data_IF_751243687974
#
_entry.id   IF_751243687974
#
_cell.length_a   1.000
_cell.length_b   1.000
_cell.length_c   1.000
_cell.angle_alpha   90.00
_cell.angle_beta   90.00
_cell.angle_gamma   90.00
#
_symmetry.space_group_name_H-M   'P 1'
#
loop_
_entity.id
_entity.type
_entity.pdbx_description
1 polymer ?
#
# COMPACT_ATOMS: atom_id res chain seq x y z
N UNK A 1 11.71 -2.52 -20.66
CA UNK A 1 11.93 -2.61 -19.38
C UNK A 1 11.17 -3.32 -18.68
N UNK A 2 11.76 -4.73 -17.27
CA UNK A 2 11.08 -5.03 -16.40
C UNK A 2 10.90 -4.10 -15.67
N UNK A 3 9.15 -4.13 -15.37
CA UNK A 3 8.80 -3.08 -14.74
C UNK A 3 8.82 -4.13 -13.00
N UNK A 4 9.35 -3.61 -11.83
CA UNK A 4 8.82 -3.71 -10.42
C UNK A 4 8.09 -3.34 -10.12
N UNK A 5 6.59 -2.81 -10.09
CA UNK A 5 5.38 -2.29 -10.20
C UNK A 5 4.47 -1.89 -11.27
N UNK A 6 3.69 -2.62 -11.22
CA UNK A 6 2.00 -2.38 -11.89
C UNK A 6 0.99 -2.07 -11.51
N UNK A 7 0.23 -1.29 -12.01
CA UNK A 7 -0.61 -0.87 -11.19
C UNK A 7 -1.88 -2.16 -11.38
N UNK A 8 -2.66 -2.21 -10.41
CA UNK A 8 -4.40 -3.22 -11.06
C UNK A 8 -5.02 -2.49 -11.48
N UNK A 9 -5.28 -2.61 -12.89
CA UNK A 9 -6.25 -1.65 -13.40
C UNK A 9 -7.43 -2.61 -14.03
N UNK A 10 -7.62 -3.52 -13.60
CA UNK A 10 -8.87 -4.48 -13.64
C UNK A 10 -10.22 -3.90 -13.20
N UNK A 11 -11.37 -3.05 -14.30
CA UNK A 11 -12.27 -2.48 -13.94
C UNK A 11 -13.14 -2.98 -12.86
N UNK A 12 -13.53 -4.10 -12.88
CA UNK A 12 -14.58 -4.37 -11.66
C UNK A 12 -13.55 -4.03 -10.30
N UNK A 13 -12.40 -4.67 -10.10
CA UNK A 13 -11.79 -4.48 -9.03
C UNK A 13 -11.21 -2.68 -8.24
N UNK A 14 -11.28 -1.90 -9.60
CA UNK A 14 -11.72 -0.76 -8.82
C UNK A 14 -12.47 -0.42 -8.66
N UNK A 15 -13.74 -0.78 -9.51
CA UNK A 15 -14.91 -0.40 -8.97
C UNK A 15 -15.63 -0.90 -7.10
N UNK A 16 -14.91 -1.65 -7.12
CA UNK A 16 -15.47 -2.21 -5.71
C UNK A 16 -14.57 -1.83 -4.74
N UNK A 17 -13.14 -1.61 -5.09
CA UNK A 17 -12.59 -0.79 -4.47
C UNK A 17 -12.89 1.15 -3.83
N UNK A 18 -13.56 1.65 -4.76
CA UNK A 18 -14.07 2.76 -5.17
C UNK A 18 -15.44 2.80 -3.98
N UNK A 19 -16.07 1.93 -4.24
CA UNK A 19 -16.96 1.81 -3.70
C UNK A 19 -16.86 1.58 -2.00
N UNK A 20 -15.92 0.69 -1.74
CA UNK A 20 -15.73 0.13 -0.47
C UNK A 20 -15.25 1.44 0.25
N UNK A 21 -14.77 2.03 0.13
CA UNK A 21 -13.71 3.06 0.67
C UNK A 21 -14.37 4.49 0.94
N UNK A 22 -15.15 4.44 -0.40
CA UNK A 22 -16.42 5.58 -0.23
C UNK A 22 -17.25 5.61 0.75
N UNK A 23 -17.55 4.34 1.19
CA UNK A 23 -19.36 4.00 1.87
C UNK A 23 -18.51 3.82 3.60
N UNK A 24 -16.68 3.82 3.60
CA UNK A 24 -16.51 3.68 5.01
C UNK A 24 -16.29 4.56 5.76
N UNK A 25 -16.57 4.48 7.14
CA UNK A 25 -16.80 6.10 8.09
C UNK A 25 -15.01 5.15 8.59
N UNK A 26 -14.17 5.83 8.69
CA UNK A 26 -13.14 5.96 9.78
C UNK A 26 -12.48 7.29 9.40
N UNK A 27 -12.81 7.56 10.88
CA UNK A 27 -12.44 9.23 10.92
C UNK A 27 -10.83 9.24 10.55
N UNK A 28 -10.22 10.87 10.33
CA UNK A 28 -9.11 11.22 9.39
C UNK A 28 -8.25 10.67 8.69
N UNK A 29 -8.87 9.49 8.33
CA UNK A 29 -7.93 8.86 6.78
C UNK A 29 -8.58 9.74 5.79
N UNK A 30 -7.77 10.14 4.60
CA UNK A 30 -8.12 10.71 3.35
C UNK A 30 -7.39 9.97 1.91
N UNK A 31 -6.65 8.89 2.52
CA UNK A 31 -5.96 7.89 1.33
C UNK A 31 -5.97 6.68 1.79
N UNK A 32 -6.35 5.41 0.57
CA UNK A 32 -6.23 4.00 1.08
C UNK A 32 -5.81 3.45 -0.15
N UNK A 33 -4.75 2.95 0.18
CA UNK A 33 -4.25 1.96 -0.92
C UNK A 33 -4.05 0.20 -0.40
N UNK A 34 -3.93 -0.79 -1.65
CA UNK A 34 -4.05 -1.95 -1.21
C UNK A 34 -3.14 -2.49 -2.06
N UNK A 35 -1.85 -3.41 -1.73
CA UNK A 35 -0.83 -3.98 -2.54
C UNK A 35 -0.67 -5.11 -2.09
N UNK A 36 0.14 -5.97 -3.33
CA UNK A 36 0.73 -7.52 -3.55
C UNK A 36 2.24 -7.34 -3.37
N UNK A 37 3.15 -7.69 -2.25
CA UNK A 37 4.80 -8.19 -2.96
C UNK A 37 4.48 -9.61 -3.13
N UNK A 38 5.94 -10.06 -3.93
CA UNK A 38 5.96 -11.23 -3.79
C UNK A 38 7.50 -10.97 -2.93
N UNK A 39 7.40 -12.03 -2.31
CA UNK A 39 9.05 -12.41 -1.36
C UNK A 39 9.94 -12.92 -2.40
N UNK A 40 9.53 -13.46 -3.79
CA UNK A 40 10.59 -14.08 -4.35
C UNK A 40 11.22 -13.19 -5.64
N UNK A 41 9.92 -12.53 -6.29
CA UNK A 41 10.82 -12.01 -7.13
C UNK A 41 10.85 -10.48 -6.90
N UNK A 42 10.51 -9.80 -5.36
CA UNK A 42 10.29 -9.06 -5.20
C UNK A 42 9.52 -7.29 -6.14
N UNK A 43 8.50 -7.94 -7.23
CA UNK A 43 7.71 -7.09 -8.07
C UNK A 43 6.51 -7.36 -7.35
N UNK A 44 5.60 -6.24 -7.34
CA UNK A 44 4.54 -5.82 -6.69
C UNK A 44 3.08 -5.09 -7.63
N UNK A 45 2.25 -5.53 -7.16
CA UNK A 45 1.04 -4.64 -7.50
C UNK A 45 0.01 -3.90 -6.81
N UNK A 46 -0.41 -2.71 -6.89
CA UNK A 46 -1.42 -2.00 -6.30
C UNK A 46 -2.74 -1.55 -6.76
N UNK A 47 -3.35 -1.41 -6.00
CA UNK A 47 -4.31 -0.36 -6.14
C UNK A 47 -4.21 1.16 -5.03
N UNK A 48 -4.46 2.24 -5.74
CA UNK A 48 -4.70 3.52 -4.73
C UNK A 48 -6.01 4.52 -4.81
N UNK A 49 -6.38 4.76 -3.68
CA UNK A 49 -7.22 6.06 -4.05
C UNK A 49 -6.90 7.23 -4.57
N UNK A 50 -5.39 7.25 -4.49
CA UNK A 50 -5.50 8.63 -5.34
C UNK A 50 -4.67 8.44 -6.71
N UNK A 51 -5.55 8.54 -7.55
CA UNK A 51 -4.80 7.72 -9.03
C UNK A 51 -3.42 8.76 -9.31
N UNK A 52 -3.67 10.56 -9.54
CA UNK A 52 -2.49 11.01 -10.14
C UNK A 52 -1.12 10.34 -8.93
N UNK A 53 -1.28 10.01 -8.11
CA UNK A 53 0.05 9.72 -6.78
C UNK A 53 0.06 7.81 -7.67
N UNK A 54 -0.49 7.16 -8.03
CA UNK A 54 -0.44 6.18 -8.69
C UNK A 54 -0.24 6.25 -9.77
N UNK A 55 -0.37 7.00 -10.49
CA UNK A 55 0.64 7.70 -12.47
C UNK A 55 2.07 7.72 -11.92
N UNK A 56 1.97 8.51 -10.97
CA UNK A 56 3.68 8.93 -10.98
C UNK A 56 4.27 7.96 -10.21
N UNK A 57 3.27 7.02 -9.11
CA UNK A 57 4.54 6.10 -8.55
C UNK A 57 4.80 5.14 -9.57
N UNK A 58 3.52 4.50 -10.27
CA UNK A 58 4.04 3.93 -11.59
C UNK A 58 5.35 4.38 -12.35
N UNK A 59 5.29 5.66 -13.85
CA UNK A 59 5.71 6.25 -14.08
C UNK A 59 7.70 6.22 -13.56
N UNK A 60 7.71 6.51 -11.98
CA UNK A 60 8.64 6.60 -11.94
C UNK A 60 9.14 5.12 -11.18
N UNK A 61 8.42 4.19 -10.69
CA UNK A 61 8.66 2.61 -10.47
C UNK A 61 9.48 3.11 -9.45
N UNK A 62 8.49 3.70 -8.14
CA UNK A 62 9.20 4.25 -6.84
C UNK A 62 8.89 2.95 -5.65
N UNK A 63 8.64 1.87 -6.24
CA UNK A 63 8.40 0.55 -5.62
C UNK A 63 9.93 0.05 -4.76
N UNK A 64 10.73 0.43 -5.53
CA UNK A 64 11.86 -0.06 -4.91
C UNK A 64 13.03 0.88 -3.98
N UNK A 65 12.84 2.26 -4.47
CA UNK A 65 13.01 3.62 -3.19
C UNK A 65 12.22 3.66 -2.30
N UNK A 66 10.55 3.43 -2.47
CA UNK A 66 9.77 4.15 -1.24
C UNK A 66 10.18 3.64 0.24
N UNK A 67 11.33 4.46 0.99
CA UNK A 67 11.25 4.31 2.68
C UNK A 67 10.13 3.76 3.39
N UNK A 68 8.99 4.28 3.31
CA UNK A 68 7.57 3.60 4.19
C UNK A 68 7.77 2.15 3.87
N UNK A 69 7.71 2.13 2.59
CA UNK A 69 7.54 0.30 1.80
C UNK A 69 9.10 -0.47 2.47
N UNK A 70 10.06 -0.19 2.32
CA UNK A 70 11.48 -0.32 2.58
C UNK A 70 11.38 -0.80 4.48
N UNK A 71 10.87 0.09 5.48
CA UNK A 71 10.64 -0.02 6.56
C UNK A 71 9.33 -0.94 6.56
N UNK A 72 8.43 -0.95 6.29
CA UNK A 72 7.25 -1.74 6.34
C UNK A 72 7.97 -3.20 6.27
N UNK A 73 8.35 -3.56 5.23
CA UNK A 73 9.09 -4.79 4.89
C UNK A 73 10.16 -5.48 5.82
N UNK A 74 10.88 -4.43 6.33
CA UNK A 74 12.22 -5.03 7.22
C UNK A 74 11.46 -5.13 8.96
N UNK A 75 10.09 -4.66 8.69
CA UNK A 75 9.64 -5.50 10.55
C UNK A 75 8.92 -6.46 10.26
N UNK A 76 8.64 -7.39 11.39
CA UNK A 76 7.21 -8.54 11.94
C UNK A 76 5.99 -7.72 12.10
N UNK A 77 6.22 -6.72 12.26
CA UNK A 77 5.08 -5.58 12.64
C UNK A 77 3.70 -6.36 11.54
N UNK A 78 2.67 -6.13 12.20
CA UNK A 78 1.10 -6.56 11.51
C UNK A 78 0.49 -5.04 11.26
N UNK A 79 0.46 -3.66 12.46
CA UNK A 79 0.54 -2.77 12.02
C UNK A 79 1.85 -1.56 12.83
N UNK A 80 1.50 -0.83 11.35
CA UNK A 80 2.98 -0.30 11.50
C UNK A 80 2.46 1.58 11.71
N UNK A 81 2.80 2.19 12.38
CA UNK A 81 2.55 3.52 12.55
C UNK A 81 3.84 4.06 11.42
N UNK A 82 3.04 5.22 10.82
CA UNK A 82 4.37 5.92 10.61
C UNK A 82 4.17 7.60 10.20
N UNK A 83 4.93 8.43 10.16
CA UNK A 83 4.35 9.57 10.04
C UNK A 83 5.77 9.88 9.30
N UNK A 84 6.24 11.10 8.48
CA UNK A 84 7.42 11.00 7.39
C UNK A 84 8.65 10.43 8.02
N UNK A 85 9.49 9.64 7.06
CA UNK A 85 9.77 8.82 7.92
C UNK A 85 11.69 9.47 6.95
N UNK A 86 12.56 9.18 7.59
CA UNK A 86 13.79 9.46 7.27
C UNK A 86 14.03 9.28 5.87
N UNK A 87 15.16 9.33 4.99
CA UNK A 87 15.23 9.04 3.97
C UNK A 87 16.76 8.74 3.85
N UNK A 88 17.19 7.63 3.11
CA UNK A 88 18.54 6.96 2.50
C UNK A 88 18.90 7.74 1.99
N UNK A 89 18.61 8.35 0.70
CA UNK A 89 18.78 8.57 -0.43
C UNK A 89 17.40 9.44 -1.21
N UNK A 90 18.36 10.31 -1.99
CA UNK A 90 17.95 11.83 -2.18
C UNK A 90 16.13 10.50 -3.19
N UNK A 91 15.91 9.81 -4.00
CA UNK A 91 15.19 9.69 -4.21
C UNK A 91 13.49 9.39 -3.29
N UNK A 92 14.13 8.63 -2.17
CA UNK A 92 13.68 8.46 -0.86
C UNK A 92 12.98 9.83 -0.87
N UNK A 93 13.64 10.90 -0.65
CA UNK A 93 13.61 12.19 -0.50
C UNK A 93 12.40 12.57 -1.27
N UNK A 94 12.29 12.94 -2.41
CA UNK A 94 11.29 13.06 -3.56
C UNK A 94 10.37 12.56 -3.35
N UNK A 95 10.22 11.05 -3.08
CA UNK A 95 8.84 10.22 -2.72
C UNK A 95 8.10 10.49 -1.49
N UNK A 96 9.07 11.02 -0.50
CA UNK A 96 8.36 11.82 0.71
C UNK A 96 7.94 13.42 0.61
N UNK A 97 8.53 13.94 -0.05
CA UNK A 97 8.09 15.18 -0.66
C UNK A 97 6.68 15.09 -1.44
N UNK A 98 6.98 14.03 -2.26
CA UNK A 98 5.49 14.13 -3.56
C UNK A 98 4.69 13.61 -2.36
N UNK A 99 4.52 12.40 -1.64
CA UNK A 99 3.41 12.35 -0.30
C UNK A 99 3.26 13.26 0.12
N UNK A 100 3.51 13.91 0.78
CA UNK A 100 3.56 15.40 1.36
C UNK A 100 2.78 16.61 0.56
N UNK A 101 2.97 16.30 -0.61
CA UNK A 101 2.12 17.65 -1.48
C UNK A 101 0.87 16.87 -1.56
N UNK A 102 0.73 15.59 -1.55
CA UNK A 102 -0.77 14.66 -1.75
C UNK A 102 -1.32 14.54 -0.52
N UNK A 103 -0.91 15.39 0.69
CA UNK A 103 -1.09 14.94 2.05
C UNK A 103 -0.81 13.59 2.76
N UNK A 104 0.05 12.87 2.21
CA UNK A 104 0.35 11.92 2.48
C UNK A 104 1.14 11.67 3.75
N UNK A 105 1.08 12.21 4.69
CA UNK A 105 2.15 12.39 5.15
C UNK A 105 2.38 11.63 6.88
N UNK A 106 1.13 11.24 7.32
CA UNK A 106 0.83 10.27 8.61
C UNK A 106 -0.02 9.09 8.01
N UNK A 107 0.13 7.97 8.84
CA UNK A 107 -1.23 6.95 8.89
C UNK A 107 -0.36 5.83 9.36
N UNK A 108 -1.03 4.56 9.01
CA UNK A 108 -0.83 3.60 9.38
C UNK A 108 -0.82 2.51 8.30
N UNK A 109 0.52 1.74 8.61
CA UNK A 109 0.29 0.39 7.47
C UNK A 109 -0.43 -1.23 7.97
N UNK A 110 -0.96 -1.74 7.34
CA UNK A 110 -1.55 -2.60 7.76
C UNK A 110 -1.15 -4.11 6.82
N UNK A 111 -0.57 -4.80 7.56
CA UNK A 111 0.35 -6.21 7.12
C UNK A 111 -0.26 -7.52 7.18
N UNK A 112 -0.65 -8.26 6.25
CA UNK A 112 -0.65 -9.57 6.26
C UNK A 112 0.17 -10.21 5.42
N UNK A 113 0.88 -10.98 5.96
CA UNK A 113 1.99 -12.02 5.61
C UNK A 113 1.47 -13.43 5.24
N UNK A 114 1.13 -14.13 4.15
CA UNK A 114 0.96 -15.55 3.84
C UNK A 114 1.67 -16.24 2.64
N UNK A 115 2.13 -16.75 3.35
CA UNK A 115 3.70 -17.64 2.69
C UNK A 115 4.59 -16.85 2.07
N UNK A 116 4.60 -16.86 0.42
CA UNK A 116 5.54 -15.79 0.04
C UNK A 116 5.23 -14.68 -0.55
N UNK A 117 4.15 -14.29 -0.21
CA UNK A 117 3.70 -12.93 -0.31
C UNK A 117 3.26 -12.34 1.14
N UNK A 118 3.53 -10.52 0.65
CA UNK A 118 3.29 -9.44 1.85
C UNK A 118 2.23 -8.60 1.08
N UNK A 119 0.72 -9.01 1.77
CA UNK A 119 -0.26 -8.10 1.30
C UNK A 119 0.27 -6.55 2.34
N UNK A 120 0.06 -5.67 1.74
CA UNK A 120 0.10 -3.87 2.23
C UNK A 120 -0.86 -3.03 2.17
N UNK A 121 -1.70 -2.44 3.04
CA UNK A 121 -2.68 -1.99 3.52
C UNK A 121 -2.25 -0.82 3.72
N UNK A 122 -2.25 0.38 3.08
CA UNK A 122 -1.69 1.83 3.78
C UNK A 122 -2.86 2.83 3.50
N UNK A 123 -3.15 3.28 5.24
CA UNK A 123 -4.24 4.10 5.14
C UNK A 123 -3.56 5.78 5.83
N UNK A 124 -3.69 6.47 4.73
CA UNK A 124 -2.93 7.99 4.89
C UNK A 124 -3.75 8.67 5.30
N UNK A 125 -2.95 9.42 5.95
CA UNK A 125 -3.54 11.25 6.24
C UNK A 125 -2.81 12.51 6.04
N UNK A 126 -3.67 13.80 6.08
CA UNK A 126 -3.15 14.89 5.69
C UNK A 126 -3.41 15.13 7.31
N UNK A 127 -4.28 14.51 8.06
CA UNK A 127 -4.69 15.48 9.90
C UNK A 127 -3.57 15.76 10.29
N UNK A 128 -3.80 16.93 11.08
CA UNK A 128 -2.57 17.41 11.74
C UNK A 128 -2.92 16.75 13.27
N UNK A 129 -1.34 16.52 13.61
CA UNK A 129 -1.77 15.93 15.33
C UNK A 129 -2.27 14.25 15.15
N UNK A 130 -2.37 13.79 13.75
CA UNK A 130 -2.61 12.14 14.03
C UNK A 130 -2.11 11.22 14.89
N UNK A 131 -2.43 10.63 15.98
CA UNK A 131 -1.88 9.52 16.76
C UNK A 131 -2.01 8.60 15.97
N UNK A 132 -1.70 8.00 15.11
CA UNK A 132 -1.34 6.49 14.97
C UNK A 132 -1.39 5.54 15.70
N UNK A 133 -0.56 5.67 16.86
CA UNK A 133 -0.77 5.02 17.87
C UNK A 133 -2.57 4.79 19.06
N UNK A 134 -2.96 5.95 18.96
CA UNK A 134 -3.86 5.87 19.76
C UNK A 134 -5.30 5.81 18.41
N UNK A 135 -4.98 5.28 17.32
CA UNK A 135 -6.08 5.47 16.35
C UNK A 135 -6.18 3.94 16.00
N UNK A 136 -5.11 3.39 16.23
CA UNK A 136 -4.88 2.18 16.14
C UNK A 136 -5.67 1.19 17.25
N UNK A 137 -5.71 1.98 18.66
CA UNK A 137 -6.26 1.33 19.88
C UNK A 137 -7.72 1.31 19.71
N UNK A 138 -8.11 2.65 19.45
CA UNK A 138 -9.72 2.96 19.38
C UNK A 138 -10.30 2.37 18.26
N UNK A 139 -10.00 2.01 17.17
CA UNK A 139 -10.42 1.60 15.74
C UNK A 139 -9.64 -0.29 15.57
N UNK A 140 -9.30 -0.53 16.47
CA UNK A 140 -8.52 -1.98 16.22
C UNK A 140 -9.18 -2.92 15.52
N UNK A 141 -10.92 -3.30 15.30
CA UNK A 141 -11.62 -3.90 15.03
C UNK A 141 -12.09 -3.36 13.64
N UNK A 142 -12.18 -2.22 13.43
CA UNK A 142 -12.85 -1.86 12.51
C UNK A 142 -11.40 -1.77 11.18
N UNK A 143 -10.31 -1.70 11.59
CA UNK A 143 -8.79 -2.31 10.32
C UNK A 143 -8.46 -3.22 10.23
N UNK A 144 -9.44 -4.25 11.27
CA UNK A 144 -8.94 -5.57 10.99
C UNK A 144 -9.82 -5.90 9.83
N UNK A 145 -11.22 -6.01 10.31
CA UNK A 145 -12.17 -6.06 9.54
C UNK A 145 -12.01 -5.02 7.71
N UNK A 146 -11.44 -3.97 7.92
CA UNK A 146 -10.70 -3.28 6.64
C UNK A 146 -10.07 -4.07 5.79
N UNK A 147 -8.90 -4.53 6.61
CA UNK A 147 -7.80 -5.21 6.07
C UNK A 147 -8.27 -6.42 5.30
N UNK A 148 -9.24 -7.48 5.68
CA UNK A 148 -9.46 -8.62 5.12
C UNK A 148 -10.69 -8.07 4.29
N UNK A 149 -10.98 -6.87 4.22
CA UNK A 149 -12.31 -6.88 3.01
C UNK A 149 -11.12 -6.18 1.82
N UNK A 150 -10.54 -5.20 2.09
CA UNK A 150 -9.57 -4.73 1.17
C UNK A 150 -8.52 -6.11 0.59
N UNK A 151 -8.11 -7.04 1.18
CA UNK A 151 -7.37 -7.93 0.65
C UNK A 151 -8.34 -8.63 -0.51
N UNK A 152 -9.69 -9.31 0.20
CA UNK A 152 -10.62 -9.82 -0.76
C UNK A 152 -10.97 -9.26 -2.03
N UNK A 153 -10.87 -8.28 -2.02
CA UNK A 153 -10.95 -6.92 -3.27
C UNK A 153 -10.25 -7.11 -4.45
N UNK A 154 -8.41 -7.27 -3.97
CA UNK A 154 -7.81 -7.47 -4.93
C UNK A 154 -7.50 -9.13 -5.09
N UNK A 155 -7.80 -9.96 -4.79
CA UNK A 155 -7.37 -11.32 -4.48
C UNK A 155 -7.71 -12.38 -6.01
N UNK A 156 -8.56 -11.90 -6.77
CA UNK A 156 -8.13 -12.34 -7.72
C UNK A 156 -7.17 -11.75 -8.90
N UNK A 157 -7.15 -10.17 -8.88
CA UNK A 157 -5.68 -10.04 -9.35
C UNK A 157 -4.41 -10.19 -8.69
N UNK A 158 -4.10 -10.13 -7.44
CA UNK A 158 -3.06 -11.39 -6.86
C UNK A 158 -2.88 -12.70 -7.32
N UNK A 159 -4.02 -13.22 -7.28
CA UNK A 159 -3.44 -14.68 -7.90
C UNK A 159 -3.11 -14.50 -8.94
N UNK A 160 -3.43 -13.71 -9.96
CA UNK A 160 -3.10 -13.58 -11.14
C UNK A 160 -1.57 -13.66 -11.80
N UNK A 161 -1.54 -12.09 -11.04
CA UNK A 161 -0.31 -11.65 -10.42
C UNK A 161 0.80 -13.04 -10.39
N UNK A 162 0.17 -13.72 -9.13
CA UNK A 162 1.51 -14.83 -8.59
C UNK A 162 1.15 -16.33 -9.57
N UNK A 163 -0.12 -16.28 -10.54
CA UNK A 163 0.45 -17.42 -11.70
C UNK A 163 1.32 -17.03 -12.83
N UNK A 164 1.30 -15.78 -12.31
CA UNK A 164 2.38 -15.12 -13.91
C UNK A 164 4.00 -15.10 -13.25
N UNK A 165 4.11 -15.18 -11.74
CA UNK A 165 5.32 -15.33 -11.42
C UNK A 165 5.73 -16.87 -11.77
N UNK A 166 4.64 -17.81 -11.09
CA UNK A 166 5.37 -19.31 -11.75
C UNK A 166 5.43 -20.08 -12.80
N UNK A 167 4.71 -19.17 -14.03
CA UNK A 167 5.23 -19.67 -15.16
C UNK A 167 6.28 -18.78 -16.26
N UNK A 168 7.14 -17.73 -15.34
CA UNK A 168 7.92 -17.18 -15.78
C UNK A 168 8.90 -17.60 -14.82
N UNK A 169 9.90 -18.91 -14.94
CA UNK A 169 11.15 -19.56 -14.48
C UNK A 169 11.90 -18.50 -14.30
N UNK A 170 12.56 -18.57 -13.41
CA UNK A 170 13.79 -17.44 -13.35
C UNK A 170 14.99 -18.21 -14.14
N UNK A 171 15.48 -17.03 -15.19
CA UNK A 171 16.00 -17.57 -16.26
C UNK A 171 17.60 -16.58 -15.44
#
# INVERSE_FOLDING_TARGET
MNKNYTPIATKLTKEFFFDYIDNIDIPEIDYFAVGIQSCITKKSISLMSLPEWQKQFDLNQYVEHDPLRKATLSTKRNFIPFTEIDCVDNFGKEIMRQRSIYGLKNGIVLMERLGKYNYMITLGTGFLGFDSLDFIKRYYFRLYYLKNDLIKIIKNDAIRFLMQEIIQPIF
#
